data_IF_801531105600
#
_entry.id   IF_801531105600
#
_cell.length_a   1.000
_cell.length_b   1.000
_cell.length_c   1.000
_cell.angle_alpha   90.00
_cell.angle_beta   90.00
_cell.angle_gamma   90.00
#
_symmetry.space_group_name_H-M   'P 1'
#
loop_
_entity.id
_entity.type
_entity.pdbx_description
1 polymer ?
#
# COMPACT_ATOMS: atom_id res chain seq x y z
N UNK A 1 -20.05 -21.81 -4.71
CA UNK A 1 -19.71 -20.68 -4.01
C UNK A 1 -18.78 -19.87 -4.32
N UNK A 2 -18.96 -18.58 -4.75
CA UNK A 2 -18.11 -17.70 -4.91
C UNK A 2 -16.63 -17.46 -4.11
N UNK A 3 -15.93 -17.42 -4.26
CA UNK A 3 -14.74 -17.40 -3.58
C UNK A 3 -14.43 -15.48 -3.34
N UNK A 4 -15.03 -14.82 -2.29
CA UNK A 4 -14.49 -13.38 -2.14
C UNK A 4 -12.96 -13.18 -1.86
N UNK A 5 -12.41 -12.59 -2.67
CA UNK A 5 -11.05 -12.69 -2.44
C UNK A 5 -11.03 -11.19 -1.91
N UNK A 6 -9.94 -11.28 -0.72
CA UNK A 6 -9.81 -9.96 0.26
C UNK A 6 -9.78 -8.82 -0.50
N UNK A 7 -10.00 -7.64 0.08
CA UNK A 7 -9.63 -6.11 -0.64
C UNK A 7 -8.48 -6.22 -0.67
N UNK A 8 -7.57 -5.26 -1.80
CA UNK A 8 -6.74 -4.80 -1.87
C UNK A 8 -6.29 -3.54 -0.74
N UNK A 9 -5.36 -3.30 -0.20
CA UNK A 9 -5.37 -2.36 1.00
C UNK A 9 -4.32 -0.95 0.61
N UNK A 10 -4.91 0.31 0.55
CA UNK A 10 -4.29 1.26 0.75
C UNK A 10 -3.92 2.42 1.55
N UNK A 11 -3.21 2.84 2.35
CA UNK A 11 -2.85 3.94 3.08
C UNK A 11 -3.17 5.17 2.67
N UNK A 12 -3.54 6.01 3.23
CA UNK A 12 -3.91 7.36 2.92
C UNK A 12 -2.86 8.36 2.65
N UNK A 13 -1.51 8.29 2.38
CA UNK A 13 -0.37 8.32 2.06
C UNK A 13 -0.53 8.61 0.73
N UNK A 14 -0.70 6.90 0.32
CA UNK A 14 -0.39 6.34 -0.88
C UNK A 14 -1.64 6.28 -1.83
N UNK A 15 -2.78 6.43 -1.20
CA UNK A 15 -3.75 6.92 -2.06
C UNK A 15 -3.68 8.81 -2.78
N UNK A 16 -3.29 9.46 -1.87
CA UNK A 16 -2.66 10.97 -2.34
C UNK A 16 -2.15 10.62 -3.15
N UNK A 17 -1.11 10.14 -3.39
CA UNK A 17 -0.11 9.93 -4.50
C UNK A 17 -0.37 9.08 -5.93
N UNK A 18 -1.17 8.15 -5.77
CA UNK A 18 -2.29 7.50 -6.85
C UNK A 18 -3.17 8.43 -7.18
N UNK A 19 -3.48 9.22 -6.86
CA UNK A 19 -4.63 10.02 -7.19
C UNK A 19 -3.65 11.49 -7.92
N UNK A 20 -3.25 11.44 -7.68
CA UNK A 20 -2.27 12.47 -8.03
C UNK A 20 -1.17 12.20 -9.37
N UNK A 21 -0.64 10.72 -9.44
CA UNK A 21 -0.01 10.20 -10.19
C UNK A 21 -1.15 10.34 -11.77
N UNK A 22 -2.52 9.29 -11.35
CA UNK A 22 -3.32 9.19 -11.78
C UNK A 22 -3.94 10.98 -12.69
N UNK A 23 -4.13 11.73 -12.10
CA UNK A 23 -4.55 13.00 -12.39
C UNK A 23 -3.26 13.79 -13.71
N UNK A 24 -2.03 13.57 -13.20
CA UNK A 24 -0.69 14.00 -13.85
C UNK A 24 -0.16 13.55 -15.20
N UNK A 25 -0.94 11.78 -15.17
CA UNK A 25 -0.72 11.29 -16.45
C UNK A 25 -2.35 11.44 -16.67
N UNK A 26 -3.24 12.21 -16.83
CA UNK A 26 -4.58 12.37 -17.68
C UNK A 26 -5.44 11.24 -17.23
N UNK A 27 -4.95 10.56 -16.96
CA UNK A 27 -6.19 8.99 -15.91
C UNK A 27 -7.46 9.44 -15.28
N UNK A 28 -8.56 8.98 -15.67
CA UNK A 28 -9.78 9.28 -14.82
C UNK A 28 -9.51 8.35 -13.45
N UNK A 29 -9.79 9.30 -12.34
CA UNK A 29 -9.75 9.16 -10.92
C UNK A 29 -10.75 8.02 -10.55
N UNK A 30 -12.54 8.90 -10.95
CA UNK A 30 -13.47 8.18 -10.58
C UNK A 30 -13.48 6.40 -10.62
N UNK A 31 -12.89 5.23 -11.43
CA UNK A 31 -13.19 4.38 -11.38
C UNK A 31 -12.22 3.62 -9.91
N UNK A 32 -11.11 4.88 -9.67
CA UNK A 32 -10.43 4.11 -8.40
C UNK A 32 -11.80 4.85 -7.05
N UNK A 33 -12.15 5.84 -6.76
CA UNK A 33 -13.56 5.55 -5.96
C UNK A 33 -14.87 4.60 -5.98
N UNK A 34 -15.09 4.25 -7.48
CA UNK A 34 -15.91 3.26 -7.90
C UNK A 34 -15.13 2.06 -6.80
N UNK A 35 -13.82 1.69 -6.57
CA UNK A 35 -13.48 0.64 -6.29
C UNK A 35 -13.67 0.35 -4.46
N UNK A 36 -13.75 1.56 -4.33
CA UNK A 36 -13.66 2.14 -2.61
C UNK A 36 -15.12 1.98 -2.38
N UNK A 37 -16.21 2.59 -2.60
CA UNK A 37 -17.49 2.29 -2.81
C UNK A 37 -17.65 0.39 -2.32
N UNK A 38 -17.42 -0.36 -3.87
CA UNK A 38 -17.51 -1.65 -3.92
C UNK A 38 -16.64 -2.37 -2.49
N UNK A 39 -15.79 -1.51 -2.12
CA UNK A 39 -15.16 -2.96 -1.17
C UNK A 39 -13.80 -3.51 -1.46
N UNK A 40 -13.86 -3.16 -2.91
CA UNK A 40 -12.56 -3.87 -3.65
C UNK A 40 -10.97 -3.30 -2.94
N UNK A 41 -11.19 -1.81 -2.88
CA UNK A 41 -10.42 -1.40 -2.17
C UNK A 41 -10.79 -0.85 -1.20
N UNK A 42 -9.57 -1.08 0.06
CA UNK A 42 -10.12 -0.33 1.72
C UNK A 42 -9.15 0.47 1.76
N UNK A 43 -9.09 1.41 2.32
CA UNK A 43 -8.41 2.44 3.55
C UNK A 43 -8.23 1.49 4.78
N UNK A 44 -7.26 1.09 5.24
CA UNK A 44 -7.18 0.24 6.45
C UNK A 44 -5.48 0.83 6.77
N UNK A 45 -5.10 1.78 7.48
CA UNK A 45 -4.38 2.08 8.60
C UNK A 45 -4.23 3.17 9.62
N UNK A 46 -3.73 3.12 10.32
CA UNK A 46 -4.03 4.21 11.42
C UNK A 46 -2.26 4.21 11.99
N UNK A 47 -1.73 5.11 11.18
CA UNK A 47 -0.02 5.09 11.48
C UNK A 47 0.34 5.65 13.02
N UNK A 48 -0.71 6.46 13.70
CA UNK A 48 -0.41 6.62 15.03
C UNK A 48 0.33 5.54 16.12
N UNK A 49 -0.01 4.48 15.66
CA UNK A 49 0.18 3.34 16.58
C UNK A 49 1.35 2.67 16.40
N UNK A 50 2.08 2.91 14.84
CA UNK A 50 2.85 2.19 14.97
C UNK A 50 4.49 2.84 14.60
N UNK A 51 4.68 3.78 15.12
CA UNK A 51 6.18 4.97 15.35
C UNK A 51 6.85 3.75 15.29
N UNK A 52 7.40 2.84 16.17
CA UNK A 52 8.63 2.12 16.31
C UNK A 52 8.62 1.03 15.69
N UNK A 53 7.99 0.51 14.91
CA UNK A 53 8.09 -0.48 13.54
C UNK A 53 8.40 0.68 12.61
N UNK A 54 7.43 1.52 12.29
CA UNK A 54 7.99 2.61 11.00
C UNK A 54 9.74 3.30 11.06
N UNK A 55 10.01 3.63 12.15
CA UNK A 55 11.23 4.23 12.88
C UNK A 55 12.11 3.13 12.34
N UNK A 56 12.13 1.42 12.92
CA UNK A 56 13.31 0.16 12.52
C UNK A 56 13.06 0.75 10.68
N UNK A 57 12.06 0.33 9.95
CA UNK A 57 12.21 0.11 8.46
C UNK A 57 12.71 1.50 7.96
N UNK A 58 12.30 2.27 8.35
CA UNK A 58 13.53 3.68 7.67
C UNK A 58 14.71 3.67 8.14
N UNK A 59 15.01 3.08 9.20
CA UNK A 59 16.43 2.91 9.39
C UNK A 59 17.33 1.86 8.37
N UNK A 60 16.66 1.05 8.33
CA UNK A 60 16.99 -0.72 7.39
C UNK A 60 17.37 0.16 6.03
N UNK A 61 16.27 0.72 5.54
CA UNK A 61 16.05 0.84 3.98
C UNK A 61 16.08 2.74 3.93
N UNK A 62 17.38 2.82 3.64
CA UNK A 62 17.65 4.31 2.93
C UNK A 62 16.50 5.27 1.81
N UNK A 63 16.19 4.56 0.56
CA UNK A 63 15.82 4.93 0.14
C UNK A 63 13.78 4.85 0.23
N UNK A 64 13.36 4.55 1.84
CA UNK A 64 12.45 4.02 2.05
C UNK A 64 11.84 5.38 2.52
N UNK A 65 10.60 5.88 2.02
CA UNK A 65 10.19 7.13 2.88
C UNK A 65 8.76 6.60 3.80
N UNK A 66 8.34 7.90 4.16
CA UNK A 66 6.73 7.69 5.16
C UNK A 66 5.77 6.66 4.51
N UNK A 67 5.50 6.78 3.74
CA UNK A 67 4.49 6.26 2.91
C UNK A 67 4.54 4.87 2.42
N UNK A 68 6.05 4.51 2.16
CA UNK A 68 6.67 3.24 1.88
C UNK A 68 6.25 2.27 3.25
N UNK A 69 6.76 2.90 4.46
CA UNK A 69 7.10 2.02 5.78
C UNK A 69 5.54 2.02 5.94
N UNK A 70 4.72 2.88 5.94
CA UNK A 70 3.19 2.82 6.02
C UNK A 70 2.87 1.24 5.22
N UNK A 71 3.17 1.21 4.17
CA UNK A 71 2.82 -0.01 3.18
C UNK A 71 3.38 -1.25 3.57
N UNK A 72 4.49 -1.24 4.34
CA UNK A 72 4.85 -2.44 4.98
C UNK A 72 4.62 -2.66 6.47
N UNK A 73 3.73 -1.57 6.72
CA UNK A 73 3.20 -2.09 8.38
C UNK A 73 2.24 -2.92 8.31
N UNK A 74 1.35 -2.14 6.88
CA UNK A 74 0.15 -2.87 6.77
C UNK A 74 0.30 -3.90 6.16
N UNK A 75 1.00 -4.56 5.42
CA UNK A 75 0.98 -5.52 4.79
C UNK A 75 1.17 -6.80 5.99
N UNK A 76 2.07 -6.26 7.02
CA UNK A 76 2.67 -7.02 8.38
C UNK A 76 0.96 -7.15 9.56
N UNK A 77 0.64 -6.30 9.45
CA UNK A 77 -0.96 -6.11 10.09
C UNK A 77 -1.95 -7.30 9.56
N UNK A 78 -1.53 -7.01 8.02
CA UNK A 78 -2.65 -8.37 7.06
C UNK A 78 -2.19 -8.72 5.84
N UNK A 79 -2.14 -9.84 6.57
CA UNK A 79 -0.64 -10.73 5.68
C UNK A 79 -1.28 -11.36 4.77
N UNK A 80 -2.70 -11.41 4.51
CA UNK A 80 -3.28 -12.90 3.44
C UNK A 80 -3.83 -11.32 2.87
N UNK A 81 -3.71 -9.64 2.69
CA UNK A 81 -4.26 -9.01 1.86
C UNK A 81 -3.29 -8.26 0.55
N UNK A 82 -3.16 -8.06 -0.16
CA UNK A 82 -2.29 -7.15 -1.36
C UNK A 82 -2.32 -5.98 -1.18
N UNK A 83 -0.89 -5.05 -1.40
CA UNK A 83 -1.17 -3.78 -1.21
C UNK A 83 -0.92 -2.93 -2.34
N UNK A 84 -1.75 -1.56 -2.38
CA UNK A 84 -1.48 -0.77 -3.37
C UNK A 84 -0.08 0.25 -3.09
N UNK A 85 0.76 0.42 -4.36
CA UNK A 85 1.85 0.98 -4.25
C UNK A 85 1.86 1.73 -5.62
N UNK A 86 2.56 3.00 -5.80
CA UNK A 86 3.01 3.58 -7.13
C UNK A 86 4.40 3.12 -7.25
N UNK A 87 5.10 2.46 -6.40
CA UNK A 87 6.32 2.14 -6.32
C UNK A 87 6.99 0.66 -6.54
N UNK A 88 6.68 -0.09 -7.61
CA UNK A 88 7.17 -1.67 -8.45
C UNK A 88 8.60 -1.63 -7.91
N UNK A 89 9.46 -0.95 -8.13
CA UNK A 89 11.20 -1.37 -8.01
C UNK A 89 11.58 -1.56 -6.49
N UNK A 90 11.04 -0.79 -5.49
CA UNK A 90 11.16 -1.04 -4.05
C UNK A 90 10.52 -1.81 -3.49
N UNK A 91 9.07 -1.94 -3.43
CA UNK A 91 8.69 -3.02 -3.20
C UNK A 91 8.83 -4.55 -3.45
N UNK A 92 9.74 -4.77 -4.75
CA UNK A 92 10.43 -6.03 -5.15
C UNK A 92 11.82 -6.32 -3.97
N UNK A 93 12.10 -5.00 -3.49
CA UNK A 93 13.12 -5.18 -2.68
C UNK A 93 12.35 -5.20 -1.07
N UNK A 94 11.77 -4.15 -0.70
CA UNK A 94 11.46 -4.53 0.60
C UNK A 94 10.79 -5.93 1.04
N UNK A 95 10.52 -6.22 2.57
CA UNK A 95 10.56 -7.15 3.04
C UNK A 95 9.09 -7.44 4.07
N UNK A 96 8.50 -7.99 4.19
CA UNK A 96 7.34 -7.65 5.72
C UNK A 96 7.76 -8.57 6.62
N UNK A 97 7.80 -8.02 8.03
CA UNK A 97 8.48 -9.54 9.14
C UNK A 97 9.94 -9.64 8.73
N UNK A 98 10.58 -9.01 7.88
CA UNK A 98 12.32 -8.65 7.66
C UNK A 98 12.46 -9.94 6.52
N UNK A 99 11.27 -11.01 6.48
CA UNK A 99 11.68 -12.22 5.65
C UNK A 99 10.87 -12.02 4.19
N UNK A 100 9.92 -11.88 4.41
CA UNK A 100 8.69 -11.91 3.55
C UNK A 100 8.57 -11.34 2.40
N UNK A 101 8.19 -12.15 1.09
CA UNK A 101 7.67 -11.27 0.05
C UNK A 101 6.60 -10.34 0.38
N UNK A 102 6.07 -8.83 -0.37
CA UNK A 102 4.91 -8.18 -0.28
C UNK A 102 4.07 -8.67 -1.26
N UNK A 103 3.14 -8.97 -1.09
CA UNK A 103 1.91 -9.06 -2.31
C UNK A 103 1.59 -7.40 -2.56
N UNK A 104 1.82 -7.01 -3.43
CA UNK A 104 1.23 -5.93 -3.93
C UNK A 104 1.06 -5.99 -5.74
N UNK A 105 0.36 -4.92 -5.61
CA UNK A 105 -0.24 -4.06 -7.04
C UNK A 105 0.47 -2.92 -7.10
N UNK A 106 0.57 -2.35 -8.15
CA UNK A 106 0.90 -1.30 -8.54
C UNK A 106 0.37 -1.15 -9.95
N UNK A 107 0.74 0.53 -10.51
CA UNK A 107 -0.36 0.70 -11.59
C UNK A 107 0.75 0.64 -12.86
N UNK A 108 0.41 0.51 -14.05
CA UNK A 108 1.68 0.45 -15.04
C UNK A 108 1.92 -0.84 -15.53
#
# INVERSE_FOLDING_TARGET
MKQVRPPMLVCEAVLTEVVYFLRDDGMAVDPLFAMFEREAVRLEFDISTHWPRIRTLMSRYRQMDLADASIVVMSELHARSRVLTIDRKDFSVYRRNDRQVIDFVAPG
#
